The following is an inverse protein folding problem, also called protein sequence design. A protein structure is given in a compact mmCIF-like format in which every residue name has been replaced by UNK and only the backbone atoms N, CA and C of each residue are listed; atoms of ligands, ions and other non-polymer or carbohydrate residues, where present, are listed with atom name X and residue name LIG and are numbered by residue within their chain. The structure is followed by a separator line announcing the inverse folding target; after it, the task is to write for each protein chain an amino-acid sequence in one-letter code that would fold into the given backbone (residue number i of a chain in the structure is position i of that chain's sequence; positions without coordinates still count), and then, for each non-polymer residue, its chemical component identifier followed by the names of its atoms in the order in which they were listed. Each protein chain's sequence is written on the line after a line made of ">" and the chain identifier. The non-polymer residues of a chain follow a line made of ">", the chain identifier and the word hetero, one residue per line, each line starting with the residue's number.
data_IF_854333442693
#
_entry.id   IF_854333442693
#
_cell.length_a   1.000
_cell.length_b   1.000
_cell.length_c   1.000
_cell.angle_alpha   90.00
_cell.angle_beta   90.00
_cell.angle_gamma   90.00
#
_symmetry.space_group_name_H-M   'P 1'
#
loop_
_entity.id
_entity.type
_entity.pdbx_description
1 polymer ?
#
# COMPACT_ATOMS: atom_id res chain seq x y z
N UNK A 1 -13.45 1.81 2.28
CA UNK A 1 -14.03 1.85 3.70
C UNK A 1 -15.04 0.19 3.92
N UNK A 2 -15.51 -0.71 3.10
CA UNK A 2 -15.81 -1.84 3.84
C UNK A 2 -15.29 -2.66 3.64
N UNK A 3 -13.64 -2.53 3.04
CA UNK A 3 -12.56 -3.10 3.14
C UNK A 3 -11.69 -2.77 4.68
N UNK A 4 -11.49 -1.50 4.47
CA UNK A 4 -11.33 -1.10 5.69
C UNK A 4 -11.79 -1.28 7.29
N UNK A 5 -13.09 -1.61 7.34
CA UNK A 5 -13.73 -2.17 7.99
C UNK A 5 -13.49 -3.82 8.70
N UNK A 6 -13.67 -4.35 7.36
CA UNK A 6 -13.22 -5.68 7.15
C UNK A 6 -11.86 -6.01 7.73
N UNK A 7 -11.10 -5.39 7.89
CA UNK A 7 -9.34 -5.37 8.10
C UNK A 7 -9.24 -4.79 10.02
N UNK A 8 -10.02 -4.21 10.45
CA UNK A 8 -10.25 -3.97 12.07
C UNK A 8 -9.78 -4.90 12.83
N UNK A 9 -10.09 -6.21 12.41
CA UNK A 9 -9.58 -7.24 13.45
C UNK A 9 -8.49 -8.04 12.76
N UNK A 10 -7.63 -7.71 12.04
CA UNK A 10 -6.93 -7.77 11.62
C UNK A 10 -5.67 -7.64 11.54
N UNK A 11 -5.59 -5.82 12.42
CA UNK A 11 -5.11 -4.96 12.64
C UNK A 11 -4.68 -5.16 14.34
N UNK A 12 -5.19 -5.81 14.85
CA UNK A 12 -5.02 -6.18 16.27
C UNK A 12 -3.72 -5.29 16.76
N UNK A 13 -2.29 -6.02 16.34
CA UNK A 13 -1.09 -5.92 16.58
C UNK A 13 -1.01 -3.95 16.82
N UNK A 14 -1.45 -3.60 15.69
CA UNK A 14 -1.46 -1.78 15.62
C UNK A 14 -2.65 -1.11 16.43
N UNK A 15 -3.87 -1.81 16.57
CA UNK A 15 -5.31 -1.23 17.20
C UNK A 15 -4.44 0.09 18.27
N UNK A 16 -4.02 0.27 18.80
CA UNK A 16 -3.90 1.20 19.82
C UNK A 16 -3.01 2.41 19.23
N UNK A 17 -3.02 2.52 17.79
CA UNK A 17 -2.48 3.93 16.50
C UNK A 17 -3.88 3.73 16.15
N UNK A 18 -4.66 3.01 16.22
CA UNK A 18 -5.93 3.31 15.01
C UNK A 18 -6.88 3.53 15.93
N UNK A 19 -7.98 4.70 14.38
CA UNK A 19 -9.31 4.60 15.42
C UNK A 19 -9.99 3.69 15.63
N UNK A 20 -11.10 3.94 16.76
CA UNK A 20 -11.88 2.70 17.12
C UNK A 20 -13.26 3.12 15.85
N UNK A 21 -13.52 2.31 15.88
CA UNK A 21 -15.01 2.42 15.06
C UNK A 21 -16.14 2.25 16.02
N UNK A 22 -16.93 3.18 15.89
CA UNK A 22 -18.32 3.61 16.80
C UNK A 22 -19.60 2.71 16.18
N UNK A 23 -19.49 3.37 14.62
CA UNK A 23 -20.57 2.54 14.12
C UNK A 23 -20.53 2.68 12.63
N UNK A 24 -21.00 1.80 11.91
CA UNK A 24 -21.00 1.45 10.24
C UNK A 24 -22.45 0.99 10.05
N UNK A 25 -22.98 1.37 8.58
CA UNK A 25 -23.97 1.19 7.97
C UNK A 25 -23.73 1.14 6.27
N UNK A 26 -23.80 -0.07 6.41
CA UNK A 26 -23.73 -0.68 4.60
C UNK A 26 -25.12 -0.79 4.00
N UNK A 27 -26.09 -0.55 4.98
CA UNK A 27 -27.54 -0.67 4.30
C UNK A 27 -28.03 0.08 3.25
N UNK A 28 -27.65 1.43 3.66
CA UNK A 28 -27.77 2.52 2.84
C UNK A 28 -29.13 3.03 2.92
N UNK A 29 -30.28 2.87 4.18
CA UNK A 29 -31.37 2.88 4.51
C UNK A 29 -31.36 4.20 5.35
N UNK A 30 -30.23 4.67 6.02
CA UNK A 30 -30.04 5.70 7.08
C UNK A 30 -29.78 6.98 5.98
N UNK A 31 -28.63 6.93 5.22
CA UNK A 31 -28.52 7.54 4.24
C UNK A 31 -28.40 6.38 2.96
N UNK A 32 -28.06 7.34 1.75
CA UNK A 32 -27.93 6.76 -0.10
C UNK A 32 -26.61 6.31 -0.08
N UNK A 33 -25.68 6.54 1.16
CA UNK A 33 -24.40 5.55 1.33
C UNK A 33 -23.53 5.03 1.92
N UNK A 34 -22.72 4.17 1.79
CA UNK A 34 -22.35 3.61 2.84
C UNK A 34 -21.48 4.34 4.08
N UNK A 35 -21.92 4.20 5.39
CA UNK A 35 -20.73 5.01 6.11
C UNK A 35 -20.34 4.25 7.37
N UNK A 36 -19.12 5.03 7.82
CA UNK A 36 -18.43 4.41 9.14
C UNK A 36 -18.02 5.42 9.90
N UNK A 37 -18.45 5.39 11.33
CA UNK A 37 -17.97 6.13 12.23
C UNK A 37 -17.08 6.70 13.23
N UNK A 38 -15.96 7.13 13.09
CA UNK A 38 -14.60 6.69 14.00
C UNK A 38 -14.51 7.45 14.98
N UNK A 39 -13.95 7.01 15.82
CA UNK A 39 -13.16 7.82 17.06
C UNK A 39 -12.36 9.06 16.48
N UNK A 40 -11.68 10.19 16.97
CA UNK A 40 -10.78 11.34 16.28
C UNK A 40 -9.51 10.72 16.98
N UNK A 41 -8.38 10.76 15.69
CA UNK A 41 -7.39 10.84 16.49
C UNK A 41 -6.60 11.57 16.71
N UNK A 42 -6.22 11.87 18.17
CA UNK A 42 -5.07 12.47 18.87
C UNK A 42 -3.72 13.42 17.65
N UNK A 43 -3.72 14.20 17.74
CA UNK A 43 -2.27 14.74 17.06
C UNK A 43 -2.32 15.62 15.79
N UNK A 44 -1.78 15.99 15.16
CA UNK A 44 -1.80 16.95 14.07
C UNK A 44 -0.84 15.38 12.75
N UNK A 45 -1.84 15.65 11.58
CA UNK A 45 -1.19 15.48 10.20
C UNK A 45 0.52 15.65 10.13
N UNK A 46 1.05 13.97 9.93
CA UNK A 46 2.85 13.93 9.77
C UNK A 46 3.06 15.46 8.28
N UNK A 47 2.22 15.41 7.58
CA UNK A 47 3.15 16.07 6.57
C UNK A 47 2.70 17.67 7.01
N UNK A 48 2.14 18.32 7.42
CA UNK A 48 1.83 19.53 8.15
C UNK A 48 3.05 19.81 9.55
N UNK A 49 3.42 18.12 9.98
CA UNK A 49 4.00 19.00 11.43
C UNK A 49 5.90 18.09 10.86
N UNK A 50 6.06 16.92 9.91
CA UNK A 50 7.26 16.54 10.08
C UNK A 50 8.62 17.76 9.75
N UNK A 51 8.02 18.59 8.59
CA UNK A 51 9.19 19.25 8.02
C UNK A 51 9.47 20.70 9.60
N UNK A 52 8.66 20.54 10.72
CA UNK A 52 9.42 21.51 11.55
C UNK A 52 10.19 21.28 12.48
N UNK A 53 10.33 19.55 12.62
CA UNK A 53 11.69 19.04 13.20
C UNK A 53 12.62 19.36 12.30
N UNK A 54 13.84 19.05 13.26
CA UNK A 54 15.23 19.17 12.81
C UNK A 54 15.38 17.75 11.76
N UNK A 55 16.22 17.86 10.77
CA UNK A 55 16.17 16.26 10.18
C UNK A 55 17.02 15.19 10.45
N UNK A 56 17.66 15.47 11.46
CA UNK A 56 18.29 14.82 12.50
C UNK A 56 17.35 13.83 13.17
N UNK A 57 16.15 13.99 13.32
CA UNK A 57 15.28 13.55 14.17
C UNK A 57 14.37 12.83 13.52
N UNK A 58 14.53 12.68 11.99
CA UNK A 58 13.94 11.81 11.68
C UNK A 58 13.69 10.13 11.13
N UNK A 59 14.85 9.81 11.60
CA UNK A 59 15.25 8.49 11.43
C UNK A 59 14.27 7.97 12.61
N UNK A 60 14.20 8.83 13.57
CA UNK A 60 13.40 8.17 14.48
C UNK A 60 11.79 7.69 13.88
N UNK A 61 11.06 9.27 13.32
CA UNK A 61 10.16 8.66 12.30
C UNK A 61 10.27 7.49 11.74
N UNK A 62 11.24 6.84 11.38
CA UNK A 62 10.95 6.17 9.69
C UNK A 62 11.31 4.96 10.75
N UNK A 63 11.62 4.70 11.48
CA UNK A 63 12.02 3.52 12.32
C UNK A 63 10.29 3.39 13.26
N UNK A 64 9.94 4.21 13.67
CA UNK A 64 8.30 3.70 13.93
C UNK A 64 7.58 3.05 12.77
N UNK A 65 7.60 3.97 11.70
CA UNK A 65 6.94 3.43 10.49
C UNK A 65 7.77 1.69 10.12
N UNK A 66 8.40 1.72 10.06
CA UNK A 66 9.33 0.56 9.99
C UNK A 66 8.54 -0.35 10.95
N UNK A 67 8.49 0.13 11.94
CA UNK A 67 8.08 -1.30 13.72
C UNK A 67 6.72 -1.47 12.72
N UNK A 68 6.03 -0.40 12.89
CA UNK A 68 4.21 -0.46 12.61
C UNK A 68 3.84 -0.87 10.82
N UNK A 69 5.05 -1.71 10.35
CA UNK A 69 4.84 -2.01 8.60
C UNK A 69 5.07 -3.65 9.26
N UNK A 70 6.52 -3.47 10.18
CA UNK A 70 6.83 -4.99 10.55
C UNK A 70 5.59 -5.38 11.32
N UNK A 71 4.77 -5.14 12.37
CA UNK A 71 3.74 -5.53 12.83
C UNK A 71 2.17 -5.86 11.71
N UNK A 72 2.04 -5.40 11.09
CA UNK A 72 1.30 -5.51 10.24
C UNK A 72 1.58 -6.52 9.19
N UNK A 73 2.92 -7.17 8.53
CA UNK A 73 3.23 -7.97 8.03
C UNK A 73 3.40 -9.03 8.86
N UNK A 74 3.53 -9.04 9.96
CA UNK A 74 3.59 -10.34 10.86
C UNK A 74 2.35 -11.03 10.56
N UNK A 75 1.30 -10.47 10.86
CA UNK A 75 -0.48 -11.24 10.87
C UNK A 75 -0.60 -12.05 9.50
N UNK A 76 -0.57 -13.03 9.61
CA UNK A 76 -1.05 -13.92 8.66
C UNK A 76 -2.65 -14.11 8.45
N UNK A 77 -2.96 -14.46 6.99
CA UNK A 77 -3.82 -14.17 5.97
C UNK A 77 -4.29 -15.59 5.49
N UNK A 78 -5.81 -15.50 5.50
CA UNK A 78 -6.45 -17.54 4.85
C UNK A 78 -6.14 -17.26 3.57
N UNK A 79 -6.02 -15.98 2.46
CA UNK A 79 -6.24 -16.41 1.48
C UNK A 79 -5.73 -15.07 0.79
N UNK A 80 -4.89 -15.16 -0.57
CA UNK A 80 -4.28 -13.98 -1.49
C UNK A 80 -5.68 -13.00 -1.60
N UNK A 81 -5.39 -11.61 -1.80
CA UNK A 81 -6.20 -10.64 -2.38
C UNK A 81 -7.02 -9.51 -1.16
N UNK A 82 -7.74 -8.63 -1.96
CA UNK A 82 -8.05 -7.66 -0.90
C UNK A 82 -8.77 -8.54 0.28
N UNK A 83 -8.79 -7.65 1.41
CA UNK A 83 -9.81 -8.02 2.34
C UNK A 83 -11.07 -8.71 2.61
N UNK A 84 -11.62 -7.69 1.99
CA UNK A 84 -13.15 -7.54 1.54
C UNK A 84 -13.11 -7.54 0.16
N UNK A 85 -12.86 -8.87 -0.54
CA UNK A 85 -13.00 -8.22 -2.21
C UNK A 85 -12.69 -9.96 -2.25
N UNK A 86 -12.40 -10.25 -3.91
CA UNK A 86 -11.94 -11.42 -4.39
C UNK A 86 -10.81 -12.42 -3.32
N UNK A 87 -11.10 -13.53 -3.72
CA UNK A 87 -10.01 -14.38 -3.28
C UNK A 87 -9.70 -15.21 -4.28
N UNK A 88 -7.96 -14.94 -4.03
CA UNK A 88 -7.24 -15.71 -4.72
C UNK A 88 -6.42 -17.43 -3.75
N UNK A 89 -6.41 -18.29 -4.68
CA UNK A 89 -5.07 -19.57 -3.79
C UNK A 89 -3.88 -19.61 -3.89
N UNK A 90 -3.40 -18.35 -4.86
CA UNK A 90 -2.05 -18.31 -5.64
C UNK A 90 -2.19 -16.95 -5.38
N UNK A 91 -0.47 -16.47 -5.22
CA UNK A 91 -0.16 -14.88 -5.46
C UNK A 91 -0.64 -14.35 -6.72
N UNK A 92 0.33 -15.42 -7.52
CA UNK A 92 0.29 -15.06 -8.83
C UNK A 92 -1.51 -14.45 -9.44
N UNK A 93 -2.29 -15.53 -9.14
CA UNK A 93 -3.87 -15.29 -9.63
C UNK A 93 -4.03 -13.80 -8.89
N UNK A 94 -3.58 -13.56 -7.65
CA UNK A 94 -4.07 -12.07 -6.97
C UNK A 94 -3.33 -11.11 -7.28
N UNK A 95 -2.13 -10.91 -8.03
CA UNK A 95 -1.49 -9.83 -8.88
C UNK A 95 -1.77 -9.62 -10.28
N UNK A 96 -2.26 -11.19 -10.62
CA UNK A 96 -3.06 -10.73 -12.16
C UNK A 96 -4.35 -10.38 -11.93
N UNK A 97 -5.20 -10.68 -11.33
CA UNK A 97 -6.51 -10.09 -10.70
C UNK A 97 -6.41 -8.67 -10.79
N UNK A 98 -5.37 -8.45 -9.78
CA UNK A 98 -5.80 -6.95 -9.80
C UNK A 98 -5.19 -6.25 -10.70
N UNK A 99 -4.16 -6.42 -11.59
CA UNK A 99 -3.71 -5.49 -12.84
C UNK A 99 -5.03 -5.69 -13.70
N UNK A 100 -5.51 -6.94 -14.28
CA UNK A 100 -7.11 -6.23 -15.13
C UNK A 100 -7.97 -5.81 -14.50
N UNK A 101 -7.86 -5.99 -12.69
CA UNK A 101 -9.09 -4.97 -12.35
C UNK A 101 -8.92 -3.68 -12.16
N UNK A 102 -7.15 -2.94 -12.43
CA UNK A 102 -6.82 -1.73 -13.23
C UNK A 102 -7.20 -1.17 -14.29
N UNK A 103 -7.08 -2.29 -15.08
CA UNK A 103 -6.77 -2.54 -16.65
C UNK A 103 -8.15 -1.73 -17.03
N UNK A 104 -9.61 -2.81 -16.52
CA UNK A 104 -11.16 -2.64 -16.12
C UNK A 104 -11.04 -1.53 -15.93
N UNK A 105 -10.81 -0.81 -15.12
CA UNK A 105 -10.76 0.82 -14.47
C UNK A 105 -10.58 1.75 -15.49
N UNK A 106 -9.15 1.86 -16.01
CA UNK A 106 -8.52 2.64 -17.23
C UNK A 106 -9.78 2.84 -18.47
N UNK A 107 -10.01 1.21 -18.58
CA UNK A 107 -11.25 1.29 -19.64
C UNK A 107 -12.32 2.04 -19.14
N UNK A 108 -12.61 1.89 -18.60
CA UNK A 108 -14.32 2.91 -17.94
C UNK A 108 -14.05 4.18 -17.86
N UNK A 109 -12.51 4.15 -17.54
CA UNK A 109 -12.77 6.07 -17.51
C UNK A 109 -11.95 6.42 -18.77
N UNK A 110 -12.19 5.96 -20.17
CA UNK A 110 -11.50 6.13 -21.58
C UNK A 110 -10.07 6.18 -21.64
N UNK A 111 -9.52 5.64 -20.64
CA UNK A 111 -7.78 5.66 -20.71
C UNK A 111 -7.47 4.21 -21.65
N UNK A 112 -6.35 4.28 -22.41
CA UNK A 112 -5.37 3.40 -22.50
C UNK A 112 -4.97 2.13 -21.56
N UNK A 113 -5.26 0.96 -21.75
CA UNK A 113 -4.81 -0.03 -20.83
C UNK A 113 -3.76 -0.86 -21.24
N UNK A 114 -3.33 -1.03 -22.80
CA UNK A 114 -2.41 -1.88 -23.29
C UNK A 114 -1.77 -2.69 -22.28
N UNK A 115 -0.75 -1.34 -22.13
CA UNK A 115 0.40 -1.41 -21.10
C UNK A 115 -0.24 -2.31 -19.85
N UNK A 116 -1.08 -2.09 -18.83
CA UNK A 116 -1.49 -3.04 -17.87
C UNK A 116 -1.77 -4.10 -18.46
N UNK A 117 -2.11 -4.39 -19.10
CA UNK A 117 -2.78 -5.79 -19.47
C UNK A 117 -1.32 -6.60 -20.23
N UNK A 118 -0.55 -6.00 -20.47
CA UNK A 118 1.00 -6.75 -21.22
C UNK A 118 1.93 -6.81 -19.54
N UNK A 119 1.69 -5.79 -18.89
CA UNK A 119 1.91 -6.59 -17.12
C UNK A 119 1.51 -7.50 -16.61
N UNK A 120 0.01 -7.65 -16.82
CA UNK A 120 -0.84 -8.60 -16.32
C UNK A 120 -0.26 -9.94 -17.14
N UNK A 121 -0.28 -10.15 -17.82
CA UNK A 121 0.51 -11.29 -19.29
C UNK A 121 1.79 -11.72 -18.98
N UNK A 122 2.92 -10.45 -18.25
CA UNK A 122 4.13 -10.96 -17.85
C UNK A 122 4.22 -11.62 -16.54
N UNK A 123 3.10 -10.98 -15.29
CA UNK A 123 2.60 -11.63 -13.77
C UNK A 123 2.44 -13.16 -14.47
N UNK A 124 1.79 -13.30 -15.68
CA UNK A 124 1.10 -14.55 -15.88
C UNK A 124 2.52 -15.66 -15.80
N UNK A 125 3.56 -15.09 -16.53
CA UNK A 125 4.37 -15.59 -17.39
C UNK A 125 5.47 -16.44 -16.47
N UNK A 126 5.46 -15.39 -15.38
CA UNK A 126 6.09 -15.55 -14.14
C UNK A 126 5.50 -15.97 -12.74
N UNK A 127 4.22 -16.89 -13.34
CA UNK A 127 3.41 -17.00 -11.77
C UNK A 127 4.59 -17.89 -10.88
N UNK A 128 5.29 -18.62 -11.60
CA UNK A 128 6.22 -19.08 -10.71
C UNK A 128 7.06 -18.73 -9.88
N UNK A 129 7.98 -17.77 -10.08
CA UNK A 129 8.49 -16.90 -9.38
C UNK A 129 7.19 -16.17 -8.25
N UNK A 130 6.19 -15.52 -8.42
CA UNK A 130 5.08 -14.79 -7.46
C UNK A 130 4.71 -16.10 -6.54
N UNK A 131 4.29 -17.71 -7.37
CA UNK A 131 3.79 -18.50 -6.05
C UNK A 131 4.78 -19.21 -5.07
N UNK A 132 6.32 -18.50 -5.12
CA UNK A 132 7.44 -18.90 -4.29
C UNK A 132 7.01 -17.93 -2.78
N UNK A 133 5.56 -17.38 -3.05
CA UNK A 133 5.32 -16.40 -1.93
C UNK A 133 3.75 -17.52 -1.40
N UNK A 134 4.00 -18.72 -0.55
CA UNK A 134 2.75 -19.04 -0.40
C UNK A 134 2.38 -18.89 1.00
N UNK A 135 2.77 -18.20 1.82
CA UNK A 135 2.05 -17.43 3.15
C UNK A 135 1.58 -16.19 2.54
N UNK A 136 -0.01 -15.91 2.67
CA UNK A 136 -0.27 -14.88 2.47
C UNK A 136 0.16 -13.80 4.03
N UNK A 137 0.63 -12.54 3.91
CA UNK A 137 0.46 -11.64 5.21
C UNK A 137 0.15 -10.43 4.83
N UNK A 138 -0.41 -9.59 5.92
CA UNK A 138 -1.13 -8.52 5.98
C UNK A 138 -0.64 -7.02 5.52
N UNK A 139 -1.27 -6.88 4.28
CA UNK A 139 -0.29 -5.44 3.68
C UNK A 139 -1.75 -4.03 4.25
N UNK A 140 -0.52 -3.34 4.70
CA UNK A 140 -1.29 -2.20 4.71
C UNK A 140 -1.83 -1.28 3.66
N UNK A 141 -1.05 -1.16 1.97
CA UNK A 141 -1.72 -0.71 1.34
C UNK A 141 -1.64 0.51 0.95
N UNK A 142 -1.20 1.37 2.28
CA UNK A 142 -0.88 2.74 1.84
C UNK A 142 -0.46 3.32 2.82
N UNK A 143 0.56 3.00 3.96
CA UNK A 143 1.41 3.27 5.08
C UNK A 143 2.68 4.61 4.49
N UNK A 144 2.09 5.65 4.32
CA UNK A 144 3.12 6.40 4.52
C UNK A 144 2.74 7.75 5.12
N UNK A 145 3.63 9.13 4.80
CA UNK A 145 3.64 10.30 5.58
C UNK A 145 2.46 10.59 5.60
N UNK A 146 1.99 10.79 4.52
CA UNK A 146 0.19 11.67 4.86
C UNK A 146 -0.74 10.71 5.45
N UNK A 147 -0.66 9.49 5.94
CA UNK A 147 -1.41 8.83 6.97
C UNK A 147 -0.87 8.68 7.76
N UNK A 148 -0.58 9.25 8.79
CA UNK A 148 0.18 9.36 9.78
C UNK A 148 -0.14 10.48 10.60
N UNK A 149 -0.30 10.28 11.93
CA UNK A 149 -0.16 11.29 13.04
C UNK A 149 0.57 11.20 13.75
N UNK A 150 1.18 12.99 14.19
CA UNK A 150 2.10 13.07 14.85
C UNK A 150 1.37 13.87 16.38
N UNK A 151 2.26 13.43 17.39
CA UNK A 151 2.36 14.18 18.83
C UNK A 151 1.94 15.33 18.69
N UNK A 152 1.13 16.46 18.56
CA UNK A 152 1.21 17.62 19.26
C UNK A 152 2.11 18.17 19.99
N UNK A 153 3.15 19.63 19.84
CA UNK A 153 4.32 19.91 20.94
C UNK A 153 5.35 18.73 21.32
N UNK A 154 5.17 17.51 20.47
CA UNK A 154 6.53 16.91 21.18
C UNK A 154 7.86 16.80 20.83
N UNK A 155 9.31 16.88 21.61
CA UNK A 155 10.35 17.36 20.82
C UNK A 155 11.01 16.89 20.13
N UNK A 156 10.59 15.56 19.41
CA UNK A 156 10.69 14.74 17.94
C UNK A 156 9.45 13.94 17.53
N UNK A 157 9.59 13.38 15.98
CA UNK A 157 8.56 13.11 15.57
C UNK A 157 8.20 11.90 16.61
N UNK A 158 6.73 11.42 16.94
CA UNK A 158 6.23 10.83 17.46
C UNK A 158 4.55 10.30 16.76
N UNK A 159 5.06 9.19 16.32
CA UNK A 159 3.61 8.69 16.00
C UNK A 159 2.38 8.36 16.88
N UNK A 160 1.79 9.00 16.59
CA UNK A 160 0.38 8.61 17.52
C UNK A 160 -0.87 7.90 17.07
N UNK A 161 -1.31 8.06 15.65
CA UNK A 161 -1.82 7.42 14.90
C UNK A 161 -1.84 6.82 13.25
N UNK A 162 -1.79 5.48 12.73
CA UNK A 162 -2.20 5.69 12.14
C UNK A 162 -3.59 5.21 10.98
N UNK A 163 -3.97 5.73 9.60
CA UNK A 163 -5.23 6.09 9.13
C UNK A 163 -5.38 5.63 7.65
N UNK A 164 -6.28 4.99 7.35
CA UNK A 164 -6.89 4.93 5.59
C UNK A 164 -6.41 3.52 5.28
N UNK A 165 -6.82 2.44 5.91
CA UNK A 165 -6.75 1.54 5.41
C UNK A 165 -7.86 0.54 4.45
N UNK A 166 -8.11 1.26 3.87
CA UNK A 166 -8.92 1.05 2.81
C UNK A 166 -8.20 -0.19 1.59
N UNK A 167 -7.53 0.29 1.64
CA UNK A 167 -6.49 -0.43 0.48
C UNK A 167 -5.89 -1.75 1.38
N UNK A 168 -6.00 -2.83 2.30
CA UNK A 168 -5.62 -3.65 2.47
C UNK A 168 -5.58 -4.78 1.98
N UNK A 169 -4.81 -5.68 2.18
CA UNK A 169 -4.63 -6.98 1.13
C UNK A 169 -4.22 -7.96 1.66
N UNK A 170 -4.12 -9.45 1.43
CA UNK A 170 -3.38 -10.00 2.23
C UNK A 170 -2.41 -10.52 0.50
N UNK A 171 -0.85 -10.75 0.64
CA UNK A 171 -0.28 -10.94 0.24
C UNK A 171 1.47 -10.96 -0.02
N UNK A 172 2.46 -10.51 -0.45
CA UNK A 172 3.87 -10.65 -0.44
C UNK A 172 3.82 -9.19 0.42
N UNK A 173 4.82 -8.96 1.49
CA UNK A 173 5.04 -7.64 2.14
C UNK A 173 5.75 -6.74 1.17
N UNK A 174 6.63 -7.47 0.29
CA UNK A 174 7.34 -7.05 -0.58
C UNK A 174 6.50 -5.72 -1.52
N UNK A 175 4.80 -6.09 -2.29
CA UNK A 175 4.06 -5.33 -2.57
C UNK A 175 3.59 -4.19 -1.62
N UNK A 176 4.06 -4.52 -0.79
CA UNK A 176 3.14 -3.14 0.01
C UNK A 176 4.02 -1.49 -0.41
N UNK A 177 3.55 -0.82 -0.63
CA UNK A 177 3.50 0.28 -1.10
C UNK A 177 4.93 1.53 -0.39
N UNK A 178 4.78 1.46 1.48
CA UNK A 178 5.39 1.47 1.89
C UNK A 178 7.09 1.15 2.20
N UNK A 179 6.98 -0.18 1.77
CA UNK A 179 8.42 -1.13 1.68
C UNK A 179 9.09 -0.02 0.31
N UNK A 180 8.22 -0.20 -0.69
CA UNK A 180 9.14 0.91 -1.82
C UNK A 180 9.46 2.19 -2.04
N UNK A 181 8.92 2.75 -1.12
CA UNK A 181 8.98 4.40 -0.38
C UNK A 181 10.81 4.41 0.20
N UNK A 182 10.68 3.63 0.91
CA UNK A 182 11.45 3.58 1.60
C UNK A 182 12.95 2.91 1.05
N UNK A 183 12.50 2.30 0.16
CA UNK A 183 13.95 1.79 -1.22
C UNK A 183 14.53 2.75 -1.71
N UNK A 184 13.27 4.00 -2.02
CA UNK A 184 13.95 4.83 -2.97
C UNK A 184 14.36 6.04 -2.84
N UNK A 185 15.17 5.80 -1.62
CA UNK A 185 16.21 6.72 -1.01
C UNK A 185 17.19 6.10 0.06
N UNK A 186 17.87 5.24 -0.27
CA UNK A 186 18.86 4.97 0.51
C UNK A 186 20.19 5.42 0.86
N UNK A 187 20.43 5.54 2.12
CA UNK A 187 21.80 6.41 2.45
C UNK A 187 21.25 7.45 3.14
N UNK A 188 19.87 7.17 3.43
CA UNK A 188 18.69 8.46 4.06
C UNK A 188 18.28 7.95 5.48
N UNK A 189 17.88 9.00 6.54
CA UNK A 189 17.29 8.64 6.94
C UNK A 189 16.10 7.59 7.48
N UNK A 190 15.75 7.32 5.87
CA UNK A 190 15.16 6.19 5.55
C UNK A 190 15.56 4.74 6.38
N UNK A 191 16.66 4.69 5.89
CA UNK A 191 17.37 3.42 6.06
C UNK A 191 17.19 3.00 7.62
N UNK A 192 16.84 3.87 8.99
CA UNK A 192 16.20 3.46 9.85
C UNK A 192 14.61 2.92 10.11
N UNK A 193 14.14 2.99 8.77
CA UNK A 193 13.14 2.13 8.29
C UNK A 193 13.44 0.48 8.68
N UNK A 194 14.46 0.00 7.53
CA UNK A 194 14.84 -1.31 7.55
C UNK A 194 15.56 -1.77 8.60
N UNK A 195 16.65 -0.29 9.63
CA UNK A 195 16.76 -1.05 11.25
C UNK A 195 15.86 -2.00 11.78
N UNK A 196 14.36 -1.17 11.88
CA UNK A 196 13.05 -1.67 12.24
C UNK A 196 12.28 -2.89 11.57
N UNK A 197 12.05 -2.97 10.59
CA UNK A 197 11.44 -3.90 9.86
C UNK A 197 12.20 -4.55 9.33
N UNK A 198 13.19 -4.90 9.20
CA UNK A 198 14.07 -6.10 8.73
C UNK A 198 14.88 -6.34 7.74
N UNK A 199 15.34 -6.71 7.44
CA UNK A 199 16.30 -7.08 5.85
C UNK A 199 15.41 -7.37 3.97
N UNK A 200 15.89 -6.63 3.35
CA UNK A 200 14.99 -7.16 2.24
C UNK A 200 15.91 -7.99 1.84
N UNK A 201 14.98 -9.32 1.01
CA UNK A 201 15.44 -9.71 0.13
C UNK A 201 16.10 -8.93 -1.53
N UNK A 202 17.00 -9.34 -2.00
CA UNK A 202 17.32 -8.89 -3.07
C UNK A 202 18.10 -9.86 -3.75
N UNK A 203 17.30 -11.22 -3.35
CA UNK A 203 17.52 -12.47 -4.81
C UNK A 203 16.61 -12.01 -6.26
N UNK A 204 17.33 -12.80 -6.83
CA UNK A 204 16.94 -11.98 -8.59
C UNK A 204 15.47 -12.26 -8.33
N UNK A 205 15.11 -13.26 -8.14
CA UNK A 205 13.19 -13.34 -7.92
C UNK A 205 12.43 -12.58 -7.06
N UNK A 206 13.15 -11.67 -6.12
CA UNK A 206 12.30 -10.84 -5.29
C UNK A 206 12.67 -9.53 -5.89
N UNK A 207 13.75 -9.46 -6.72
CA UNK A 207 14.00 -7.95 -7.91
C UNK A 207 13.02 -8.12 -8.97
N UNK A 208 12.96 -9.27 -9.59
CA UNK A 208 11.40 -9.38 -10.49
C UNK A 208 10.26 -9.70 -9.87
N UNK A 209 9.67 -9.89 -8.94
CA UNK A 209 8.51 -9.43 -7.74
C UNK A 209 8.57 -8.27 -7.91
N UNK A 210 9.45 -7.37 -7.54
CA UNK A 210 9.12 -6.08 -7.31
C UNK A 210 8.94 -5.22 -8.38
N UNK A 211 9.44 -5.52 -9.77
CA UNK A 211 8.75 -4.77 -10.87
C UNK A 211 7.17 -5.11 -11.49
N UNK A 212 7.19 -6.28 -11.12
CA UNK A 212 5.71 -6.64 -11.12
C UNK A 212 5.14 -5.70 -10.57
N UNK A 213 5.24 -5.26 -9.38
CA UNK A 213 4.44 -4.77 -8.44
C UNK A 213 4.56 -2.87 -8.84
N UNK A 214 5.81 -2.77 -9.13
CA UNK A 214 5.52 -1.09 -9.96
C UNK A 214 4.79 -1.44 -10.84
N UNK A 215 4.87 -2.10 -11.77
CA UNK A 215 3.71 -2.06 -12.64
C UNK A 215 2.48 -2.06 -12.30
N UNK A 216 2.19 -2.67 -10.97
CA UNK A 216 0.77 -2.35 -10.83
C UNK A 216 0.22 -1.26 -9.80
N UNK A 217 1.46 -0.82 -9.46
CA UNK A 217 1.32 0.70 -8.59
C UNK A 217 1.47 1.84 -9.68
N UNK A 218 2.10 1.73 -10.75
CA UNK A 218 2.24 2.87 -11.68
C UNK A 218 0.68 2.87 -12.66
N UNK A 219 0.21 1.21 -12.88
CA UNK A 219 -1.46 1.44 -13.21
C UNK A 219 -2.15 2.01 -12.13
N UNK A 220 -2.01 1.96 -11.11
CA UNK A 220 -3.28 2.63 -10.29
C UNK A 220 -2.88 3.59 -9.24
N UNK A 221 -1.90 4.67 -9.88
CA UNK A 221 -0.98 5.81 -9.83
C UNK A 221 -2.40 6.56 -10.47
N UNK A 222 -2.19 5.74 -11.99
CA UNK A 222 -2.97 6.21 -13.50
C UNK A 222 -4.08 6.77 -13.00
N UNK A 223 -5.03 5.60 -12.97
CA UNK A 223 -6.51 6.23 -12.31
C UNK A 223 -6.50 7.39 -11.12
N UNK A 224 -5.65 7.55 -10.39
CA UNK A 224 -5.90 8.74 -9.35
C UNK A 224 -5.30 9.74 -9.90
N UNK A 225 -4.81 10.24 -10.56
CA UNK A 225 -3.57 11.43 -11.20
C UNK A 225 -4.89 11.68 -12.48
N UNK A 226 -5.33 11.07 -13.26
CA UNK A 226 -6.46 11.20 -14.09
C UNK A 226 -7.95 11.44 -13.28
N UNK A 227 -8.32 11.03 -11.89
CA UNK A 227 -9.24 11.64 -11.09
C UNK A 227 -9.13 12.99 -10.34
N UNK A 228 -7.44 12.93 -10.63
CA UNK A 228 -7.49 14.89 -10.48
C UNK A 228 -7.13 15.72 -10.96
N UNK A 229 -7.76 15.04 -12.63
CA UNK A 229 -6.80 16.02 -13.90
C UNK A 229 -5.44 16.26 -13.61
N UNK A 230 -4.64 15.66 -13.25
CA UNK A 230 -3.23 15.67 -13.15
C UNK A 230 -2.46 15.02 -14.69
N UNK A 231 -2.84 15.76 -15.82
CA UNK A 231 -2.47 15.44 -16.63
C UNK A 231 -1.14 15.02 -16.75
N UNK A 232 0.42 16.02 -16.71
CA UNK A 232 1.18 15.33 -17.05
C UNK A 232 1.38 14.05 -16.11
N UNK A 233 1.50 13.77 -15.13
CA UNK A 233 1.28 12.79 -14.03
C UNK A 233 0.81 11.44 -14.41
N UNK A 234 -0.12 11.62 -15.78
CA UNK A 234 -0.89 10.76 -16.26
C UNK A 234 -0.19 10.23 -17.45
N UNK A 235 1.20 11.09 -17.92
CA UNK A 235 1.95 10.59 -19.20
C UNK A 235 3.10 10.30 -18.70
N UNK A 236 3.45 10.64 -17.57
CA UNK A 236 4.83 10.39 -16.85
C UNK A 236 4.41 8.56 -16.45
N UNK A 237 2.92 8.23 -15.65
CA UNK A 237 2.81 6.71 -15.66
C UNK A 237 3.03 5.73 -16.81
N UNK A 238 2.45 6.50 -17.84
CA UNK A 238 2.70 5.28 -19.49
C UNK A 238 4.33 5.25 -19.84
N UNK A 239 4.86 6.50 -19.64
CA UNK A 239 6.76 6.18 -19.74
C UNK A 239 7.37 5.42 -18.46
N UNK A 240 6.63 5.31 -17.66
CA UNK A 240 7.16 5.11 -16.37
C UNK A 240 6.61 2.82 -16.70
N UNK A 241 5.91 3.00 -17.13
CA UNK A 241 5.21 1.57 -17.31
C UNK A 241 6.15 1.02 -18.62
N UNK A 242 6.10 1.74 -19.36
CA UNK A 242 7.32 1.16 -20.63
C UNK A 242 8.00 0.68 -19.81
N UNK A 243 9.29 1.81 -19.01
CA UNK A 243 10.79 0.89 -18.84
C UNK A 243 10.82 -0.36 -17.84
N UNK A 244 9.45 -0.34 -16.80
CA UNK A 244 9.04 -1.44 -15.91
C UNK A 244 8.86 -2.66 -17.01
N UNK A 245 8.25 -2.26 -18.16
CA UNK A 245 7.78 -3.79 -19.25
C UNK A 245 9.11 -3.91 -19.40
N UNK A 246 10.30 -3.06 -20.40
CA UNK A 246 11.73 -3.80 -20.70
C UNK A 246 12.25 -4.29 -19.52
N UNK A 247 11.66 -4.30 -18.61
CA UNK A 247 12.49 -5.00 -17.63
C UNK A 247 12.04 -6.56 -17.31
N UNK A 248 10.84 -6.31 -18.34
CA UNK A 248 9.80 -8.14 -17.88
C UNK A 248 10.02 -8.87 -18.97
N UNK A 249 10.05 -8.18 -20.15
CA UNK A 249 10.95 -8.96 -21.36
C UNK A 249 11.98 -9.92 -21.57
#
# INVERSE_FOLDING_TARGET
>A
MRNEYASVPYLAPIAHLMPRVIAVDFTREVIARDYMLQTLLDGVPAPDRLSAYPRSTWPGFFRQMGAIAKDVHAVRGPRFGPVAGPAYDTWSQAVVGGLNAIAADLDRTGMDAADVREAAAAAARYHTVLDEIDQPRMLSGDLWTVNVMLADGAPKPTITGVLDFDRTSWGDPAADWTIRMALAKPGTERDAFWAAYGPVDHSPDAVLRSRIYEARHIGAIRLERHRLSKTDGVEETYRGMGAVLADLT
#
